data_IF_493606497675
#
_entry.id   IF_493606497675
#
_cell.length_a   1.000
_cell.length_b   1.000
_cell.length_c   1.000
_cell.angle_alpha   90.00
_cell.angle_beta   90.00
_cell.angle_gamma   90.00
#
_symmetry.space_group_name_H-M   'P 1'
#
loop_
_entity.id
_entity.type
_entity.pdbx_description
1 polymer ?
#
# COMPACT_ATOMS: atom_id res chain seq x y z
N UNK A 1 28.96 -22.18 -21.75
CA UNK A 1 28.08 -21.44 -22.57
C UNK A 1 27.23 -21.57 -21.55
N UNK A 2 26.58 -20.36 -20.23
CA UNK A 2 25.76 -20.16 -19.85
C UNK A 2 24.63 -21.09 -19.09
N UNK A 3 25.68 -21.87 -17.46
CA UNK A 3 25.33 -22.45 -17.05
C UNK A 3 25.09 -21.84 -15.36
N UNK A 4 25.03 -20.26 -15.21
CA UNK A 4 24.67 -19.59 -13.99
C UNK A 4 23.46 -18.95 -14.64
N UNK A 5 22.25 -19.17 -14.01
CA UNK A 5 21.12 -18.68 -13.63
C UNK A 5 20.88 -18.32 -12.32
N UNK A 6 22.23 -18.41 -11.74
CA UNK A 6 22.64 -17.96 -10.12
C UNK A 6 22.54 -16.82 -9.89
N UNK A 7 21.66 -16.34 -10.45
CA UNK A 7 20.56 -14.86 -9.54
C UNK A 7 19.04 -14.97 -9.59
N UNK A 8 18.98 -15.81 -8.76
CA UNK A 8 17.09 -15.27 -8.15
C UNK A 8 17.68 -13.66 -7.42
N UNK A 9 18.00 -12.72 -8.28
CA UNK A 9 17.63 -11.91 -7.68
C UNK A 9 16.33 -12.08 -7.04
N UNK A 10 16.29 -11.93 -5.37
CA UNK A 10 15.55 -12.09 -4.45
C UNK A 10 14.29 -10.86 -4.89
N UNK A 11 13.29 -10.90 -6.02
CA UNK A 11 12.70 -10.90 -6.71
C UNK A 11 11.57 -10.07 -5.33
N UNK A 12 11.46 -8.87 -4.70
CA UNK A 12 10.51 -8.38 -4.02
C UNK A 12 9.22 -8.77 -5.10
N UNK A 13 8.73 -9.56 -5.12
CA UNK A 13 7.39 -10.15 -6.14
C UNK A 13 6.51 -8.90 -5.35
N UNK A 14 6.14 -8.37 -5.60
CA UNK A 14 5.23 -7.20 -5.28
C UNK A 14 3.73 -8.46 -4.72
N UNK A 15 3.73 -8.34 -3.20
CA UNK A 15 2.46 -9.03 -2.79
C UNK A 15 0.86 -8.80 -3.37
N UNK A 16 1.54 -7.55 -4.29
CA UNK A 16 -0.34 -6.88 -4.49
C UNK A 16 -0.29 -7.05 -5.91
N UNK A 17 -1.18 -7.65 -6.26
CA UNK A 17 -1.37 -8.08 -7.79
C UNK A 17 -1.60 -6.08 -8.23
N UNK A 18 -1.70 -5.99 -9.95
CA UNK A 18 -1.75 -4.76 -10.37
C UNK A 18 -3.34 -4.65 -10.45
N UNK A 19 -4.47 -5.47 -10.32
CA UNK A 19 -6.09 -5.27 -9.72
C UNK A 19 -6.09 -4.89 -8.97
N UNK A 20 -5.28 -5.61 -7.34
CA UNK A 20 -5.25 -4.90 -6.08
C UNK A 20 -4.92 -3.55 -6.19
N UNK A 21 -3.56 -3.45 -6.77
CA UNK A 21 -2.97 -2.25 -6.91
C UNK A 21 -4.06 -0.79 -7.36
N UNK A 22 -4.56 -1.54 -8.75
CA UNK A 22 -5.48 -0.41 -8.97
C UNK A 22 -6.89 -0.18 -8.12
N UNK A 23 -7.52 -1.20 -7.45
CA UNK A 23 -7.89 -1.19 -6.41
C UNK A 23 -7.97 0.21 -5.50
N UNK A 24 -6.34 -0.22 -4.84
CA UNK A 24 -5.88 0.57 -3.95
C UNK A 24 -5.84 2.48 -4.16
N UNK A 25 -5.65 2.47 -5.17
CA UNK A 25 -5.37 3.68 -6.08
C UNK A 25 -6.10 4.34 -6.01
N UNK A 26 -7.50 3.36 -6.70
CA UNK A 26 -9.08 4.44 -6.36
C UNK A 26 -9.71 4.63 -5.27
N UNK A 27 -9.32 4.16 -4.30
CA UNK A 27 -9.57 4.43 -3.05
C UNK A 27 -8.53 5.50 -2.55
N UNK A 28 -7.29 5.96 -2.73
CA UNK A 28 -6.49 6.96 -2.42
C UNK A 28 -7.01 7.84 -3.14
N UNK A 29 -7.26 7.87 -4.77
CA UNK A 29 -7.82 9.20 -5.29
C UNK A 29 -9.24 9.84 -4.59
N UNK A 30 -9.95 8.34 -4.09
CA UNK A 30 -11.26 9.02 -3.11
C UNK A 30 -10.78 10.04 -1.51
N UNK A 31 -9.62 9.67 -1.06
CA UNK A 31 -8.86 10.76 -0.35
C UNK A 31 -8.58 11.79 -0.17
N UNK A 32 -9.03 12.20 -2.05
CA UNK A 32 -8.18 13.51 -2.43
C UNK A 32 -7.12 13.81 -1.60
N UNK A 33 -5.91 13.06 -2.52
CA UNK A 33 -4.50 13.47 -2.35
C UNK A 33 -4.52 14.92 -2.55
N UNK A 34 -3.82 15.87 -1.47
CA UNK A 34 -3.74 17.27 -1.91
C UNK A 34 -2.01 17.78 -2.16
N UNK A 35 -1.88 17.53 -3.25
CA UNK A 35 -0.60 17.46 -4.18
C UNK A 35 0.18 16.59 -4.11
N UNK A 36 -0.39 15.16 -4.31
CA UNK A 36 -0.15 13.64 -4.46
C UNK A 36 0.48 13.51 -2.75
N UNK A 37 -0.77 14.04 -1.78
CA UNK A 37 0.18 13.82 -0.61
C UNK A 37 -1.22 13.77 0.18
N UNK A 38 -1.93 12.31 0.92
CA UNK A 38 -3.16 12.41 2.04
C UNK A 38 -2.47 12.59 3.28
N UNK A 39 -3.47 13.58 3.82
CA UNK A 39 -2.75 13.97 5.39
C UNK A 39 -2.98 13.15 6.25
N UNK A 40 -2.25 13.17 7.17
CA UNK A 40 -2.30 11.92 8.48
C UNK A 40 -3.22 11.73 9.05
N UNK A 41 -4.23 12.81 9.30
CA UNK A 41 -5.45 12.95 9.67
C UNK A 41 -6.71 12.61 8.63
N UNK A 42 -6.48 12.55 7.13
CA UNK A 42 -7.25 12.02 6.41
C UNK A 42 -6.91 10.27 6.30
N UNK A 43 -5.70 10.12 6.35
CA UNK A 43 -5.29 8.37 6.42
C UNK A 43 -5.70 8.42 7.71
N UNK A 44 -5.85 8.54 8.99
CA UNK A 44 -6.90 8.27 10.07
C UNK A 44 -8.10 7.81 10.29
N UNK A 45 -8.92 8.88 9.65
CA UNK A 45 -9.60 9.23 9.54
C UNK A 45 -10.25 7.74 8.37
N UNK A 46 -9.61 7.42 7.37
CA UNK A 46 -9.81 6.53 6.43
C UNK A 46 -9.72 5.07 7.36
N UNK A 47 -8.41 4.76 7.75
CA UNK A 47 -8.36 3.41 8.88
C UNK A 47 -9.24 3.23 9.45
N UNK A 48 -9.30 4.32 10.68
CA UNK A 48 -10.44 4.13 11.45
C UNK A 48 -11.76 3.90 10.86
N UNK A 49 -12.57 4.75 9.65
CA UNK A 49 -13.74 3.93 8.68
C UNK A 49 -13.60 2.91 8.85
N UNK A 50 -12.46 2.04 8.59
CA UNK A 50 -12.39 0.36 8.23
C UNK A 50 -12.69 -0.52 9.40
N UNK A 51 -12.87 -0.02 10.73
CA UNK A 51 -13.51 -0.69 12.35
C UNK A 51 -11.64 -1.29 12.72
N UNK A 52 -11.00 -1.01 12.09
CA UNK A 52 -9.79 -0.80 13.13
C UNK A 52 -9.46 -0.73 14.32
N UNK A 53 -9.19 -1.22 14.85
CA UNK A 53 -8.96 -0.58 16.46
C UNK A 53 -7.46 0.63 16.54
N UNK A 54 -7.26 1.58 16.90
CA UNK A 54 -6.32 2.64 17.12
C UNK A 54 -4.92 2.01 17.23
N UNK A 55 -4.69 0.79 18.54
CA UNK A 55 -3.78 0.49 18.12
C UNK A 55 -3.41 -0.62 17.56
N UNK A 56 -4.15 -1.40 16.22
CA UNK A 56 -3.77 -1.79 15.56
C UNK A 56 -3.34 -0.98 14.23
N UNK A 57 -3.80 0.51 14.26
CA UNK A 57 -3.89 1.34 13.33
C UNK A 57 -2.48 1.95 13.94
N UNK A 58 -1.62 2.23 14.77
CA UNK A 58 -0.91 3.03 15.19
C UNK A 58 0.65 1.81 15.09
N UNK A 59 0.39 0.33 15.27
CA UNK A 59 1.39 -0.30 14.52
C UNK A 59 1.61 -0.66 12.78
N UNK A 60 0.20 0.05 11.91
CA UNK A 60 0.52 -0.21 10.36
C UNK A 60 1.50 1.17 10.24
N UNK A 61 1.23 2.29 10.83
CA UNK A 61 2.10 3.83 10.47
C UNK A 61 3.11 3.86 11.15
#
# INVERSE_FOLDING_TARGET
MCHLYHLNSLTIIWAITPEERDKHDQKFDTLSPVQGFVTGEKARNFFIQSGLPQSVLAEIW
#
